data_IF_078569133813
#
_entry.id   IF_078569133813
#
_cell.length_a   1.000
_cell.length_b   1.000
_cell.length_c   1.000
_cell.angle_alpha   90.00
_cell.angle_beta   90.00
_cell.angle_gamma   90.00
#
_symmetry.space_group_name_H-M   'P 1'
#
loop_
_entity.id
_entity.type
_entity.pdbx_description
1 polymer ?
#
# COMPACT_ATOMS: atom_id res chain seq x y z
N UNK A 1 -22.84 43.71 -41.09
CA UNK A 1 -24.06 42.80 -40.69
C UNK A 1 -23.40 41.74 -40.27
N UNK A 2 -23.07 42.14 -38.49
CA UNK A 2 -22.45 40.15 -38.38
C UNK A 2 -23.41 38.93 -38.78
N UNK A 3 -22.62 38.23 -39.12
CA UNK A 3 -23.10 36.23 -39.52
C UNK A 3 -22.77 35.21 -39.14
N UNK A 4 -23.31 34.45 -38.15
CA UNK A 4 -23.40 33.48 -37.04
C UNK A 4 -23.32 32.30 -37.82
N UNK A 5 -22.32 31.12 -37.73
CA UNK A 5 -22.98 29.99 -38.30
C UNK A 5 -22.88 29.09 -36.88
N UNK A 6 -23.20 27.82 -37.41
CA UNK A 6 -23.65 26.92 -36.36
C UNK A 6 -23.13 25.85 -36.70
N UNK A 7 -22.92 24.80 -36.22
CA UNK A 7 -22.48 23.94 -36.56
C UNK A 7 -22.59 22.57 -34.85
N UNK A 8 -23.39 21.73 -35.88
CA UNK A 8 -24.15 20.64 -34.39
C UNK A 8 -24.22 19.49 -35.46
N UNK A 9 -23.38 18.47 -34.73
CA UNK A 9 -22.85 16.96 -35.22
C UNK A 9 -22.25 17.15 -36.41
N UNK A 10 -21.39 17.85 -37.16
CA UNK A 10 -20.46 17.74 -37.93
C UNK A 10 -21.64 18.63 -39.21
N UNK A 11 -22.87 19.26 -38.82
CA UNK A 11 -23.79 19.91 -39.96
C UNK A 11 -23.49 21.29 -39.59
N UNK A 12 -22.82 22.22 -40.53
CA UNK A 12 -22.82 23.51 -40.29
C UNK A 12 -24.31 24.06 -41.20
N UNK A 13 -24.55 25.21 -39.96
CA UNK A 13 -26.55 25.79 -40.61
C UNK A 13 -25.68 27.13 -40.33
N UNK A 14 -26.39 28.25 -41.31
CA UNK A 14 -26.21 29.54 -41.78
C UNK A 14 -26.25 30.27 -42.95
N UNK A 15 -25.91 31.66 -43.26
CA UNK A 15 -25.66 32.79 -42.03
C UNK A 15 -26.69 33.02 -41.43
N UNK A 16 -26.91 32.86 -39.63
CA UNK A 16 -27.88 33.64 -38.95
C UNK A 16 -27.94 35.30 -38.39
N UNK A 17 -28.45 36.03 -38.37
CA UNK A 17 -28.25 36.82 -37.57
C UNK A 17 -28.75 36.79 -36.14
N UNK A 18 -28.21 37.75 -35.37
CA UNK A 18 -29.00 37.67 -33.63
C UNK A 18 -29.44 37.05 -33.55
N UNK A 19 -30.57 37.23 -33.70
CA UNK A 19 -32.21 37.39 -33.53
C UNK A 19 -32.55 35.52 -33.72
N UNK A 20 -31.88 35.00 -35.05
CA UNK A 20 -32.02 33.90 -35.76
C UNK A 20 -30.67 32.73 -35.22
N UNK A 21 -29.57 33.22 -34.29
CA UNK A 21 -29.27 33.05 -33.63
C UNK A 21 -29.63 32.53 -32.04
N UNK A 22 -30.08 33.50 -31.51
CA UNK A 22 -30.68 33.24 -29.92
C UNK A 22 -31.61 32.06 -30.14
N UNK A 23 -32.54 31.97 -31.09
CA UNK A 23 -33.70 30.57 -31.30
C UNK A 23 -32.86 29.39 -31.37
N UNK A 24 -31.86 29.28 -32.53
CA UNK A 24 -30.76 28.04 -32.63
C UNK A 24 -30.21 27.75 -31.49
N UNK A 25 -29.27 28.56 -30.40
CA UNK A 25 -29.30 28.11 -29.36
C UNK A 25 -29.98 27.60 -28.41
N UNK A 26 -31.31 27.89 -28.12
CA UNK A 26 -32.55 27.73 -27.44
C UNK A 26 -32.45 26.36 -28.16
N UNK A 27 -32.44 25.34 -29.08
CA UNK A 27 -32.59 24.25 -29.83
C UNK A 27 -31.61 23.65 -29.42
N UNK A 28 -30.31 24.39 -29.22
CA UNK A 28 -29.39 23.22 -29.51
C UNK A 28 -28.32 23.86 -28.52
N UNK A 29 -28.49 23.61 -27.40
CA UNK A 29 -27.55 24.27 -26.53
C UNK A 29 -26.01 24.07 -26.44
N UNK A 30 -25.78 22.61 -26.73
CA UNK A 30 -24.55 21.91 -27.29
C UNK A 30 -23.84 22.24 -28.62
N UNK A 31 -24.25 23.01 -29.20
CA UNK A 31 -23.51 23.22 -30.37
C UNK A 31 -22.71 24.30 -30.63
N UNK A 32 -21.62 24.50 -31.54
CA UNK A 32 -21.08 25.14 -31.85
C UNK A 32 -21.22 26.39 -32.69
N UNK A 33 -20.47 27.51 -32.09
CA UNK A 33 -20.88 28.58 -33.31
C UNK A 33 -19.96 29.50 -33.67
N UNK A 34 -19.51 29.57 -34.77
CA UNK A 34 -18.65 30.61 -35.66
C UNK A 34 -18.64 31.64 -36.01
N UNK A 35 -17.92 33.01 -36.05
CA UNK A 35 -18.23 34.26 -35.88
C UNK A 35 -16.54 34.95 -36.82
N UNK A 36 -16.63 35.57 -37.64
CA UNK A 36 -15.72 36.47 -37.83
C UNK A 36 -14.60 37.06 -36.88
N UNK A 37 -14.73 37.10 -36.02
CA UNK A 37 -14.02 37.59 -34.91
C UNK A 37 -13.36 36.61 -33.77
N UNK A 38 -14.02 35.24 -34.21
CA UNK A 38 -13.43 34.26 -33.60
C UNK A 38 -12.26 33.63 -34.08
N UNK A 39 -10.98 33.18 -33.88
CA UNK A 39 -10.10 32.19 -34.34
C UNK A 39 -10.61 30.84 -34.59
N UNK A 40 -11.62 30.48 -33.70
CA UNK A 40 -11.90 28.95 -33.54
C UNK A 40 -13.74 28.78 -33.16
N UNK A 41 -13.79 27.79 -33.89
CA UNK A 41 -15.58 27.32 -33.42
C UNK A 41 -15.66 27.31 -31.78
N UNK A 42 -16.19 28.30 -31.50
CA UNK A 42 -16.61 28.65 -29.88
C UNK A 42 -17.91 27.79 -29.47
N UNK A 43 -17.72 27.15 -28.28
CA UNK A 43 -19.05 26.23 -27.95
C UNK A 43 -20.21 27.52 -27.74
N UNK A 44 -21.31 27.05 -27.89
CA UNK A 44 -22.57 28.29 -27.99
C UNK A 44 -22.61 29.16 -26.45
N UNK A 45 -22.41 28.08 -25.28
CA UNK A 45 -22.35 28.11 -23.71
C UNK A 45 -21.37 29.35 -24.08
N UNK A 46 -20.34 29.52 -24.83
CA UNK A 46 -19.50 30.33 -24.03
C UNK A 46 -19.61 31.52 -25.14
N UNK A 47 -20.67 32.42 -25.75
CA UNK A 47 -20.59 33.69 -26.39
C UNK A 47 -21.32 34.17 -25.56
N UNK A 48 -20.53 35.33 -25.48
CA UNK A 48 -21.75 36.38 -24.73
C UNK A 48 -22.70 36.98 -25.01
N UNK A 49 -22.94 36.95 -26.51
CA UNK A 49 -23.76 37.67 -26.99
C UNK A 49 -25.28 36.53 -27.12
N UNK A 50 -24.92 35.48 -26.94
CA UNK A 50 -25.84 34.52 -26.70
C UNK A 50 -26.64 34.37 -25.22
N UNK A 51 -28.46 34.40 -25.26
CA UNK A 51 -28.88 34.24 -23.90
C UNK A 51 -29.04 32.72 -23.89
N UNK A 52 -28.57 32.30 -22.83
CA UNK A 52 -28.28 30.78 -22.30
C UNK A 52 -28.73 30.40 -20.94
N UNK A 53 -30.04 30.08 -20.80
CA UNK A 53 -30.12 29.40 -19.60
C UNK A 53 -29.41 28.28 -18.95
N UNK A 54 -28.47 28.22 -18.56
CA UNK A 54 -27.93 27.12 -18.39
C UNK A 54 -28.71 26.69 -16.63
N UNK A 55 -29.02 25.83 -16.64
CA UNK A 55 -30.19 24.99 -15.76
C UNK A 55 -28.51 24.74 -14.68
N UNK A 56 -28.30 25.15 -13.46
CA UNK A 56 -27.60 25.20 -12.51
C UNK A 56 -28.09 23.29 -12.26
N UNK A 57 -27.06 22.52 -12.20
CA UNK A 57 -27.48 21.32 -11.96
C UNK A 57 -28.07 21.08 -10.48
N UNK A 58 -28.22 20.21 -9.97
CA UNK A 58 -29.27 20.00 -8.76
C UNK A 58 -28.20 19.47 -7.79
N UNK A 59 -27.70 19.94 -6.58
CA UNK A 59 -26.75 19.24 -5.50
C UNK A 59 -26.79 17.73 -5.59
N UNK A 60 -25.57 17.04 -5.78
CA UNK A 60 -25.32 15.76 -5.15
C UNK A 60 -26.50 15.16 -4.09
N UNK A 61 -27.06 14.59 -4.21
CA UNK A 61 -28.04 13.56 -3.28
C UNK A 61 -26.72 13.45 -1.59
N UNK A 62 -27.72 13.67 -0.60
CA UNK A 62 -26.99 13.34 0.09
C UNK A 62 -26.38 11.61 0.49
N UNK A 63 -25.42 11.71 1.18
CA UNK A 63 -24.98 10.13 1.57
C UNK A 63 -25.58 9.73 2.37
N UNK A 64 -26.53 8.06 2.53
CA UNK A 64 -27.49 7.68 3.49
C UNK A 64 -26.17 7.20 4.72
N UNK A 65 -27.00 7.53 5.69
CA UNK A 65 -26.20 7.78 6.74
C UNK A 65 -25.69 5.96 7.38
N UNK A 66 -26.74 5.06 6.72
CA UNK A 66 -26.31 3.57 6.89
C UNK A 66 -25.09 3.39 6.32
N UNK A 67 -24.20 3.83 4.98
CA UNK A 67 -23.42 3.57 4.22
C UNK A 67 -22.25 4.16 4.82
N UNK A 68 -22.40 5.68 5.73
CA UNK A 68 -21.35 6.01 6.04
C UNK A 68 -20.89 5.47 7.60
N UNK A 69 -22.01 5.04 8.33
CA UNK A 69 -21.94 3.96 9.74
C UNK A 69 -21.05 2.69 9.49
N UNK A 70 -21.75 2.11 8.13
CA UNK A 70 -20.71 0.68 7.71
C UNK A 70 -19.57 0.88 6.83
N UNK A 71 -18.94 2.29 6.56
CA UNK A 71 -17.61 2.43 6.18
C UNK A 71 -16.54 2.87 7.35
N UNK A 72 -17.23 3.35 8.38
CA UNK A 72 -16.99 4.03 9.75
C UNK A 72 -16.50 2.70 10.52
N UNK A 73 -17.91 1.58 10.66
CA UNK A 73 -17.03 0.22 11.28
C UNK A 73 -15.90 -0.63 10.62
N UNK A 74 -16.15 -0.84 9.67
CA UNK A 74 -14.97 -1.37 8.72
C UNK A 74 -13.76 -0.71 8.52
N UNK A 75 -13.77 0.51 8.56
CA UNK A 75 -12.48 1.25 8.87
C UNK A 75 -11.93 1.12 10.41
N UNK A 76 -12.75 1.13 11.77
CA UNK A 76 -12.44 0.73 13.19
C UNK A 76 -12.06 -1.08 13.19
N UNK A 77 -12.55 -1.46 12.69
CA UNK A 77 -12.51 -3.39 12.45
C UNK A 77 -11.20 -3.48 11.66
N UNK A 78 -10.69 -3.05 10.99
CA UNK A 78 -9.55 -3.03 9.73
C UNK A 78 -8.45 -2.61 10.82
N UNK A 79 -8.62 -1.48 11.70
CA UNK A 79 -7.32 -0.53 12.74
C UNK A 79 -7.08 -2.19 13.78
N UNK A 80 -8.38 -2.41 14.22
CA UNK A 80 -8.34 -3.59 15.52
C UNK A 80 -7.44 -4.29 15.02
N UNK A 81 -7.78 -4.44 13.24
CA UNK A 81 -7.14 -6.08 13.17
C UNK A 81 -5.55 -6.09 13.19
N UNK A 82 -5.29 -4.48 12.61
CA UNK A 82 -3.76 -4.40 12.02
C UNK A 82 -3.19 -4.49 13.47
N UNK A 83 -3.98 -3.73 14.42
CA UNK A 83 -3.18 -3.45 15.71
C UNK A 83 -3.04 -5.39 16.84
N UNK A 84 -3.89 -5.61 16.37
CA UNK A 84 -3.58 -7.06 16.98
C UNK A 84 -2.09 -7.61 15.93
N UNK A 85 -2.58 -7.63 14.65
CA UNK A 85 -1.00 -8.21 14.02
C UNK A 85 0.33 -8.01 14.24
N UNK A 86 0.17 -6.25 14.59
CA UNK A 86 1.29 -6.11 15.05
C UNK A 86 1.81 -6.29 16.29
N UNK A 87 0.63 -6.93 17.51
CA UNK A 87 1.17 -7.32 18.70
C UNK A 87 1.51 -8.51 18.80
N UNK A 88 0.98 -9.56 17.53
CA UNK A 88 1.17 -10.70 17.66
C UNK A 88 2.83 -11.00 17.00
N UNK A 89 2.88 -10.06 16.09
CA UNK A 89 4.25 -9.86 15.25
C UNK A 89 5.29 -9.66 16.24
N UNK A 90 5.73 -8.32 17.17
CA UNK A 90 6.06 -8.27 18.48
C UNK A 90 6.18 -9.37 19.74
N UNK A 91 4.84 -9.93 19.66
CA UNK A 91 5.60 -11.05 20.60
C UNK A 91 6.23 -12.09 19.94
N UNK A 92 5.86 -12.47 18.73
CA UNK A 92 6.99 -13.85 18.20
C UNK A 92 8.09 -13.01 18.00
N UNK A 93 8.52 -12.16 17.32
CA UNK A 93 9.66 -11.74 17.84
C UNK A 93 10.33 -11.78 19.15
N UNK A 94 10.12 -11.18 20.02
CA UNK A 94 10.52 -11.52 21.38
C UNK A 94 10.74 -12.74 21.59
N UNK A 95 9.76 -13.79 21.07
CA UNK A 95 10.42 -15.33 21.92
C UNK A 95 11.08 -15.82 20.51
N UNK A 96 11.18 -15.42 19.38
CA UNK A 96 12.39 -15.86 18.63
C UNK A 96 13.47 -15.39 18.96
N UNK A 97 14.11 -14.40 19.82
CA UNK A 97 15.02 -13.75 20.29
C UNK A 97 15.35 -14.18 21.44
N UNK A 98 14.61 -14.78 22.24
CA UNK A 98 14.46 -15.59 23.76
C UNK A 98 14.83 -17.32 22.96
N UNK A 99 14.05 -17.27 22.10
CA UNK A 99 15.23 -19.17 21.74
C UNK A 99 16.15 -18.93 21.01
N UNK A 100 16.60 -17.90 20.24
CA UNK A 100 18.28 -17.58 19.85
C UNK A 100 19.36 -17.70 20.90
N UNK A 101 18.41 -16.80 22.26
CA UNK A 101 19.62 -17.17 22.98
C UNK A 101 19.50 -18.44 23.96
N UNK A 102 18.56 -19.16 23.94
CA UNK A 102 18.37 -20.04 24.49
C UNK A 102 19.40 -21.61 23.60
N UNK A 103 19.37 -21.29 22.54
CA UNK A 103 20.42 -21.97 20.86
C UNK A 103 21.79 -21.76 21.31
N UNK A 104 22.25 -20.63 21.68
CA UNK A 104 23.18 -19.91 22.03
C UNK A 104 24.07 -20.42 23.65
N UNK A 105 23.07 -20.64 24.14
CA UNK A 105 23.53 -21.37 25.46
C UNK A 105 23.55 -22.88 25.78
N UNK A 106 22.99 -23.36 24.64
CA UNK A 106 22.74 -24.86 24.96
C UNK A 106 24.06 -25.10 24.00
N UNK A 107 24.51 -24.53 23.13
CA UNK A 107 25.93 -24.89 22.68
C UNK A 107 27.06 -24.59 23.17
N UNK A 108 26.91 -23.43 24.21
CA UNK A 108 27.84 -23.05 24.69
C UNK A 108 28.00 -23.93 26.13
N UNK A 109 27.12 -24.80 26.92
CA UNK A 109 26.93 -25.95 27.52
C UNK A 109 27.83 -27.20 26.90
N UNK A 110 27.19 -27.56 25.66
CA UNK A 110 27.49 -28.56 25.10
C UNK A 110 28.67 -28.51 24.58
N UNK A 111 29.44 -27.40 24.42
CA UNK A 111 30.84 -27.09 24.09
C UNK A 111 32.07 -27.41 25.57
N UNK A 112 31.40 -27.09 26.73
CA UNK A 112 32.34 -27.23 27.42
C UNK A 112 31.78 -28.71 28.08
N UNK A 113 30.64 -29.24 28.16
CA UNK A 113 30.69 -30.39 28.52
C UNK A 113 31.47 -31.29 27.66
N UNK A 114 31.67 -30.99 26.36
CA UNK A 114 33.01 -32.07 25.41
C UNK A 114 34.53 -31.68 26.11
N UNK A 115 34.43 -30.50 26.37
CA UNK A 115 36.12 -30.27 26.85
C UNK A 115 36.00 -30.70 27.77
N UNK A 116 34.97 -30.70 29.09
CA UNK A 116 35.59 -31.12 30.49
C UNK A 116 35.52 -32.87 30.28
N UNK A 117 34.55 -33.93 29.17
CA UNK A 117 35.09 -34.68 29.27
C UNK A 117 36.31 -35.21 28.16
N UNK A 118 36.43 -34.48 27.49
CA UNK A 118 37.75 -34.89 26.68
C UNK A 118 38.96 -35.32 27.98
N UNK A 119 39.03 -33.56 28.64
CA UNK A 119 39.78 -33.73 29.65
C UNK A 119 40.13 -34.48 30.42
N UNK A 120 38.74 -35.01 30.92
CA UNK A 120 38.89 -36.13 31.82
C UNK A 120 39.42 -37.51 31.51
N UNK A 121 38.98 -37.67 30.09
CA UNK A 121 39.56 -39.16 29.30
C UNK A 121 41.40 -39.06 29.50
N UNK A 122 41.69 -37.81 29.04
CA UNK A 122 43.03 -37.71 28.75
C UNK A 122 43.69 -37.69 30.11
N UNK A 123 43.46 -37.33 31.12
CA UNK A 123 43.43 -37.47 32.68
C UNK A 123 43.83 -38.59 32.79
N UNK A 124 42.69 -39.97 32.88
CA UNK A 124 42.21 -41.37 33.35
C UNK A 124 43.37 -41.91 32.03
N UNK A 125 43.48 -41.65 30.67
CA UNK A 125 44.76 -42.19 29.93
C UNK A 125 45.98 -42.05 30.72
N UNK A 126 46.28 -40.75 30.85
CA UNK A 126 47.67 -40.68 31.86
C UNK A 126 48.12 -41.45 33.00
N UNK A 127 46.78 -41.37 33.89
CA UNK A 127 46.85 -42.01 35.12
C UNK A 127 47.02 -43.80 34.92
N UNK A 128 46.46 -44.36 33.98
CA UNK A 128 46.35 -45.69 33.24
C UNK A 128 47.37 -46.36 32.93
N UNK A 129 48.45 -45.43 32.04
CA UNK A 129 49.69 -45.53 31.60
C UNK A 129 50.74 -45.63 32.56
N UNK A 130 50.68 -44.38 33.57
CA UNK A 130 51.65 -44.48 35.00
C UNK A 130 51.70 -45.50 35.76
N UNK A 131 50.34 -46.20 35.99
CA UNK A 131 50.35 -47.29 36.88
C UNK A 131 50.65 -48.44 35.96
N UNK A 132 50.47 -48.53 35.04
CA UNK A 132 51.08 -49.43 33.58
C UNK A 132 52.70 -49.76 33.98
N UNK A 133 53.28 -48.33 33.76
CA UNK A 133 54.93 -48.04 33.80
C UNK A 133 55.03 -48.84 35.88
N UNK A 134 54.53 -48.75 36.50
CA UNK A 134 54.98 -48.78 38.00
C UNK A 134 54.65 -50.25 38.35
N UNK A 135 53.75 -50.83 38.00
CA UNK A 135 53.47 -52.24 37.91
C UNK A 135 54.71 -52.87 37.48
N UNK A 136 55.04 -52.60 35.62
CA UNK A 136 56.28 -53.20 35.22
C UNK A 136 57.38 -53.07 35.75
N UNK A 137 57.73 -51.97 36.50
CA UNK A 137 58.63 -51.59 37.65
C UNK A 137 58.88 -52.58 38.94
N UNK A 138 57.50 -52.60 39.37
CA UNK A 138 57.00 -53.70 40.41
C UNK A 138 57.57 -55.05 40.37
N UNK A 139 57.02 -55.63 39.09
CA UNK A 139 57.29 -57.20 39.07
C UNK A 139 58.77 -57.08 38.21
N UNK A 140 59.16 -56.10 38.23
CA UNK A 140 60.96 -56.55 37.82
C UNK A 140 62.44 -56.37 39.14
N UNK A 141 61.82 -56.15 40.13
CA UNK A 141 62.48 -56.62 41.66
C UNK A 141 62.42 -57.58 42.46
N UNK A 142 63.95 -58.19 42.62
CA UNK A 142 64.15 -59.80 42.74
C UNK A 142 63.59 -60.01 44.22
#
# INVERSE_FOLDING_TARGET
>A
MKKWFFSNDGKITGPFGLQAANEQVSKYPNAFAWHPSYAQWMPVSCVDEFDIFVSVPTPPNDVPKELYEDFVGKEREMIATLQRIDKTLSVTNDSLSELDQDIDDAIEVAHSLNVEVKTTIDNIEQQFAALKKNLAVANKKP
#
